data_IF_915457481518
#
_entry.id   IF_915457481518
#
_cell.length_a   1.000
_cell.length_b   1.000
_cell.length_c   1.000
_cell.angle_alpha   90.00
_cell.angle_beta   90.00
_cell.angle_gamma   90.00
#
_symmetry.space_group_name_H-M   'P 1'
#
loop_
_entity.id
_entity.type
_entity.pdbx_description
1 polymer ?
#
# COMPACT_ATOMS: atom_id res chain seq x y z
N UNK A 1 -5.63 -12.91 -13.05
CA UNK A 1 -5.98 -12.96 -11.72
C UNK A 1 -6.30 -14.85 -11.47
N UNK A 2 -7.24 -15.35 -12.19
CA UNK A 2 -7.51 -16.44 -11.70
C UNK A 2 -5.81 -17.60 -11.82
N UNK A 3 -5.00 -17.27 -12.23
CA UNK A 3 -3.74 -18.12 -12.33
C UNK A 3 -2.77 -17.47 -11.39
N UNK A 4 -3.20 -16.31 -10.68
CA UNK A 4 -2.78 -15.74 -9.36
C UNK A 4 -3.32 -16.44 -8.74
N UNK A 5 -4.37 -16.24 -8.19
CA UNK A 5 -4.98 -17.40 -7.48
C UNK A 5 -4.53 -19.04 -7.37
N UNK A 6 -4.54 -19.41 -8.71
CA UNK A 6 -4.12 -21.04 -8.50
C UNK A 6 -2.75 -21.19 -8.05
N UNK A 7 -1.82 -20.30 -8.29
CA UNK A 7 -0.15 -20.56 -7.90
C UNK A 7 -0.50 -19.73 -6.27
N UNK A 8 -1.15 -19.40 -5.76
CA UNK A 8 -1.20 -18.95 -4.39
C UNK A 8 -2.02 -20.12 -3.60
N UNK A 9 -2.93 -21.01 -4.20
CA UNK A 9 -3.11 -22.05 -3.80
C UNK A 9 -1.93 -23.18 -3.87
N UNK A 10 -0.88 -23.41 -4.27
CA UNK A 10 0.24 -24.52 -3.78
C UNK A 10 0.62 -24.46 -2.81
N UNK A 11 0.57 -22.91 -1.98
CA UNK A 11 0.71 -23.27 -0.40
C UNK A 11 0.22 -24.24 0.75
N UNK A 12 -1.31 -23.97 0.34
CA UNK A 12 -1.94 -25.40 0.97
C UNK A 12 -1.69 -26.52 0.97
N UNK A 13 -1.01 -27.27 -0.51
CA UNK A 13 -0.51 -28.29 -0.34
C UNK A 13 0.48 -28.56 0.60
N UNK A 14 1.31 -27.54 1.14
CA UNK A 14 2.60 -27.85 1.99
C UNK A 14 2.13 -27.39 3.50
N UNK A 15 1.12 -27.07 3.44
CA UNK A 15 0.64 -27.38 4.89
C UNK A 15 0.43 -28.32 5.70
N UNK A 16 0.97 -28.76 6.83
CA UNK A 16 0.60 -30.49 7.53
C UNK A 16 -0.91 -30.52 7.62
N UNK A 17 -1.09 -31.73 7.70
CA UNK A 17 -2.69 -32.36 8.10
C UNK A 17 -3.00 -31.73 9.48
N UNK A 18 -4.24 -30.96 9.65
CA UNK A 18 -4.88 -30.77 10.68
C UNK A 18 -4.37 -29.44 10.70
N UNK A 19 -3.05 -28.69 10.28
CA UNK A 19 -2.62 -27.31 10.19
C UNK A 19 -3.78 -26.28 9.60
N UNK A 20 -3.56 -25.25 9.95
CA UNK A 20 -4.96 -23.75 9.97
C UNK A 20 -4.32 -23.12 8.88
N UNK A 21 -4.86 -22.75 7.57
CA UNK A 21 -4.53 -21.85 6.86
C UNK A 21 -5.44 -20.42 7.27
N UNK A 22 -5.29 -19.31 7.48
CA UNK A 22 -5.83 -17.61 7.47
C UNK A 22 -5.80 -16.85 6.50
N UNK A 23 -7.37 -16.94 6.13
CA UNK A 23 -7.48 -16.35 4.69
C UNK A 23 -8.94 -15.12 5.21
N UNK A 24 -8.76 -14.31 3.73
CA UNK A 24 -9.60 -13.05 3.85
C UNK A 24 -10.66 -12.89 3.56
N UNK A 25 -12.00 -13.00 4.02
CA UNK A 25 -12.95 -13.78 3.95
C UNK A 25 -13.46 -12.82 2.76
N UNK A 26 -12.95 -11.16 2.80
CA UNK A 26 -13.70 -10.19 1.73
C UNK A 26 -13.18 -10.75 0.43
N UNK A 27 -12.14 -11.00 0.47
CA UNK A 27 -11.24 -11.54 -1.00
C UNK A 27 -12.54 -12.45 -1.78
N UNK A 28 -12.71 -12.42 -3.32
CA UNK A 28 -13.50 -12.93 -4.27
C UNK A 28 -13.00 -14.42 -4.51
N UNK A 29 -11.55 -15.05 -4.12
CA UNK A 29 -10.73 -16.28 -4.03
C UNK A 29 -11.44 -17.00 -2.99
N UNK A 30 -11.99 -16.09 -1.87
CA UNK A 30 -11.72 -16.81 -0.76
C UNK A 30 -12.54 -18.26 -0.42
N UNK A 31 -13.76 -18.38 -0.71
CA UNK A 31 -14.55 -19.71 -1.41
C UNK A 31 -13.28 -20.70 -2.16
N UNK A 32 -12.67 -20.56 -3.08
CA UNK A 32 -11.48 -21.18 -3.72
C UNK A 32 -11.09 -22.12 -3.30
N UNK A 33 -10.26 -20.80 -1.80
CA UNK A 33 -9.16 -21.33 -1.12
C UNK A 33 -9.34 -21.93 0.12
N UNK A 34 -10.73 -21.64 0.41
CA UNK A 34 -11.54 -22.65 1.42
C UNK A 34 -11.94 -24.31 1.29
N UNK A 35 -12.15 -24.46 -0.60
CA UNK A 35 -12.50 -25.79 -0.66
C UNK A 35 -11.09 -26.72 -0.86
N UNK A 36 -9.64 -25.79 -1.34
CA UNK A 36 -9.21 -26.71 -1.73
C UNK A 36 -8.58 -26.70 0.03
N UNK A 37 -8.36 -26.14 1.17
CA UNK A 37 -8.31 -26.41 2.16
C UNK A 37 -9.44 -27.46 2.63
N UNK A 38 -10.00 -27.64 2.42
CA UNK A 38 -11.33 -28.58 3.17
C UNK A 38 -10.77 -29.74 2.58
N UNK A 39 -10.49 -29.69 1.28
CA UNK A 39 -10.19 -31.45 0.28
C UNK A 39 -8.88 -31.80 0.91
N UNK A 40 -7.99 -31.12 1.50
CA UNK A 40 -6.75 -31.50 1.69
C UNK A 40 -6.03 -31.34 3.60
N UNK A 41 -7.39 -31.80 4.27
CA UNK A 41 -7.99 -31.58 5.81
C UNK A 41 -7.27 -30.42 6.46
N UNK A 42 -7.47 -29.20 5.92
CA UNK A 42 -6.49 -28.20 6.48
C UNK A 42 -7.81 -27.29 7.22
N UNK A 43 -7.81 -26.78 8.20
CA UNK A 43 -8.35 -25.88 8.77
C UNK A 43 -8.34 -24.40 8.56
N UNK A 44 -9.78 -23.95 7.88
CA UNK A 44 -9.29 -22.33 8.05
C UNK A 44 -10.33 -21.46 9.12
N UNK A 45 -9.15 -20.26 8.96
CA UNK A 45 -9.88 -19.02 9.95
C UNK A 45 -9.51 -18.20 8.96
N UNK A 46 -10.58 -17.22 9.12
CA UNK A 46 -11.05 -16.04 8.38
C UNK A 46 -10.75 -14.92 8.93
N UNK A 47 -10.76 -13.80 8.48
CA UNK A 47 -10.75 -12.58 8.87
C UNK A 47 -11.24 -11.47 8.13
N UNK A 48 -11.34 -10.04 8.06
CA UNK A 48 -12.60 -9.40 7.25
C UNK A 48 -13.30 -8.77 7.98
N UNK A 49 -13.69 -7.55 6.61
CA UNK A 49 -15.32 -6.94 7.34
C UNK A 49 -16.45 -7.62 7.40
N UNK A 50 -16.46 -8.83 6.22
CA UNK A 50 -17.86 -9.35 5.85
C UNK A 50 -18.20 -10.03 7.93
N UNK A 51 -19.85 -9.91 8.16
CA UNK A 51 -20.40 -10.46 9.12
C UNK A 51 -19.99 -12.18 9.67
N UNK A 52 -19.67 -12.86 8.17
CA UNK A 52 -19.13 -14.31 8.56
C UNK A 52 -17.08 -14.31 8.66
N UNK A 53 -16.42 -13.63 8.82
CA UNK A 53 -15.29 -13.24 9.52
C UNK A 53 -15.21 -13.75 10.84
N UNK A 54 -14.27 -14.69 11.12
CA UNK A 54 -13.88 -15.37 12.61
C UNK A 54 -13.36 -14.16 13.60
N UNK A 55 -12.01 -13.18 12.63
CA UNK A 55 -12.10 -11.89 13.17
C UNK A 55 -12.47 -11.05 12.38
N UNK A 56 -13.69 -10.27 12.85
CA UNK A 56 -14.21 -9.44 11.69
C UNK A 56 -13.93 -7.93 12.67
N UNK A 57 -13.76 -7.01 11.57
CA UNK A 57 -13.80 -5.43 11.63
C UNK A 57 -15.49 -5.11 12.20
N UNK A 58 -15.36 -4.57 13.61
CA UNK A 58 -16.70 -3.72 14.33
C UNK A 58 -17.11 -1.94 13.88
N UNK A 59 -15.88 -1.58 14.59
CA UNK A 59 -15.38 -0.03 13.93
C UNK A 59 -14.08 0.48 14.68
N UNK A 60 -13.98 1.53 14.13
CA UNK A 60 -12.86 2.40 14.67
C UNK A 60 -13.40 3.63 15.70
N UNK A 61 -13.13 4.26 16.39
CA UNK A 61 -13.40 5.75 16.86
C UNK A 61 -12.13 6.49 17.44
N UNK A 62 -12.10 7.40 16.97
CA UNK A 62 -10.94 8.12 17.70
C UNK A 62 -10.60 8.53 18.95
N UNK A 63 -9.58 8.71 19.57
CA UNK A 63 -8.71 8.71 21.03
C UNK A 63 -7.58 9.52 21.16
N UNK A 64 -7.97 10.85 21.70
CA UNK A 64 -6.74 11.87 21.42
C UNK A 64 -6.07 11.69 20.31
N UNK A 65 -4.62 11.57 20.40
CA UNK A 65 -3.61 11.01 19.68
C UNK A 65 -3.84 9.90 18.71
N UNK A 66 -4.82 8.66 18.84
CA UNK A 66 -4.78 7.44 18.47
C UNK A 66 -6.25 7.29 17.98
N UNK A 67 -6.56 6.05 17.69
CA UNK A 67 -7.55 5.07 17.65
C UNK A 67 -7.69 3.78 18.15
N UNK A 68 -8.88 3.53 18.53
CA UNK A 68 -9.29 2.52 19.12
C UNK A 68 -10.40 1.74 17.90
N UNK A 69 -9.53 0.74 17.79
CA UNK A 69 -10.30 -0.56 16.81
C UNK A 69 -11.13 -1.55 17.78
N UNK A 70 -12.23 -1.58 17.52
CA UNK A 70 -13.04 -2.73 17.96
C UNK A 70 -13.05 -3.91 17.21
N UNK A 71 -12.58 -5.09 17.53
CA UNK A 71 -12.56 -6.32 16.76
C UNK A 71 -13.56 -7.63 16.98
N UNK A 72 -13.95 -7.93 16.19
CA UNK A 72 -14.78 -9.46 17.26
C UNK A 72 -14.08 -10.22 16.65
N UNK A 73 -13.59 -11.83 17.66
CA UNK A 73 -12.65 -12.68 17.63
C UNK A 73 -13.43 -13.35 18.39
N UNK A 74 -13.81 -14.56 17.57
CA UNK A 74 -14.60 -15.14 18.88
C UNK A 74 -15.86 -15.48 19.85
N UNK A 75 -16.37 -14.36 18.77
CA UNK A 75 -18.24 -13.68 19.33
C UNK A 75 -17.57 -12.55 20.47
N UNK A 76 -16.44 -12.50 21.16
CA UNK A 76 -15.69 -11.52 21.81
C UNK A 76 -15.07 -10.37 21.22
N UNK A 77 -15.63 -9.10 22.11
CA UNK A 77 -15.12 -7.72 21.52
C UNK A 77 -14.08 -7.38 21.98
N UNK A 78 -13.32 -7.42 21.48
CA UNK A 78 -11.59 -6.77 21.86
C UNK A 78 -11.27 -5.29 21.17
N UNK A 79 -10.70 -4.87 22.01
CA UNK A 79 -10.23 -3.19 21.39
C UNK A 79 -8.76 -3.52 21.33
N UNK A 80 -8.61 -2.95 20.91
CA UNK A 80 -7.19 -2.49 20.11
C UNK A 80 -6.63 -1.09 20.08
N UNK A 81 -5.52 -0.49 20.61
CA UNK A 81 -5.32 0.75 19.87
C UNK A 81 -4.40 1.04 18.33
N UNK A 82 -4.62 1.56 17.54
CA UNK A 82 -3.91 1.75 16.45
C UNK A 82 -3.84 3.16 15.96
N UNK A 83 -2.37 3.58 15.46
CA UNK A 83 -2.49 4.70 14.87
C UNK A 83 -2.91 5.23 13.54
N UNK A 84 -3.38 4.12 12.90
CA UNK A 84 -4.12 4.63 11.32
C UNK A 84 -5.55 3.51 11.20
N UNK A 85 -6.43 4.53 10.16
CA UNK A 85 -7.16 4.04 9.89
C UNK A 85 -7.34 3.56 8.53
N UNK A 86 -6.38 3.71 7.91
CA UNK A 86 -5.58 3.73 6.45
C UNK A 86 -6.58 1.94 6.47
N UNK A 87 -7.68 1.69 5.29
CA UNK A 87 -7.91 0.42 5.22
C UNK A 87 -6.94 -0.93 5.11
N UNK A 88 -6.02 -0.41 4.34
CA UNK A 88 -5.22 -2.17 4.48
C UNK A 88 -4.21 -2.18 5.56
N UNK A 89 -3.99 -1.03 6.48
CA UNK A 89 -3.54 -1.45 7.26
C UNK A 89 -4.44 -1.87 8.31
N UNK A 90 -5.93 -1.60 8.56
CA UNK A 90 -6.65 -2.57 9.47
C UNK A 90 -7.19 -4.04 8.84
N UNK A 91 -6.93 -4.45 7.55
CA UNK A 91 -6.93 -5.55 7.22
C UNK A 91 -5.48 -6.23 7.24
N UNK A 92 -4.36 -5.73 7.31
CA UNK A 92 -3.32 -6.47 8.35
C UNK A 92 -3.32 -6.85 9.68
N UNK A 93 -4.13 -5.32 10.10
CA UNK A 93 -4.10 -6.07 12.04
C UNK A 93 -5.06 -7.19 11.69
N UNK A 94 -6.29 -7.35 10.89
CA UNK A 94 -7.38 -8.30 11.07
C UNK A 94 -6.69 -9.52 10.77
N UNK A 95 -5.69 -9.84 10.13
CA UNK A 95 -4.98 -10.66 10.01
C UNK A 95 -3.74 -11.10 10.57
N UNK A 96 -2.49 -10.33 11.26
CA UNK A 96 -2.19 -10.40 13.05
C UNK A 96 -3.10 -11.15 13.51
N UNK A 97 -4.15 -10.26 13.91
CA UNK A 97 -4.75 -10.81 14.98
C UNK A 97 -5.29 -12.15 15.24
N UNK A 98 -6.09 -12.74 13.22
CA UNK A 98 -6.03 -13.90 13.62
C UNK A 98 -5.15 -15.14 13.71
N UNK A 99 -3.86 -14.77 13.17
CA UNK A 99 -2.32 -15.51 13.30
C UNK A 99 -2.24 -15.92 15.13
N UNK A 100 -2.27 -14.91 15.83
CA UNK A 100 -2.17 -14.73 17.13
C UNK A 100 -3.37 -15.35 17.81
N UNK A 101 -4.41 -15.51 17.37
CA UNK A 101 -5.86 -15.88 18.31
C UNK A 101 -5.55 -17.41 17.82
N UNK A 102 -5.02 -17.69 16.47
CA UNK A 102 -5.46 -19.18 15.92
C UNK A 102 -4.10 -19.88 17.34
N UNK A 103 -2.73 -18.97 17.39
CA UNK A 103 -2.20 -19.63 18.06
C UNK A 103 -2.23 -19.63 20.08
N UNK A 104 -3.43 -19.65 20.26
CA UNK A 104 -3.97 -19.34 21.55
C UNK A 104 -3.25 -18.23 22.45
N UNK A 105 -2.45 -17.44 21.86
CA UNK A 105 -2.27 -15.59 22.69
C UNK A 105 -3.13 -15.16 22.73
N UNK A 106 -3.05 -14.59 24.53
CA UNK A 106 -3.69 -13.83 25.22
C UNK A 106 -3.76 -12.26 24.33
N UNK A 107 -4.84 -12.05 23.60
CA UNK A 107 -4.83 -10.72 22.58
C UNK A 107 -4.60 -9.47 24.14
N UNK A 108 -5.32 -9.53 24.63
CA UNK A 108 -5.59 -7.92 25.70
C UNK A 108 -4.07 -7.53 26.23
N UNK A 109 -3.29 -8.66 25.82
CA UNK A 109 -1.86 -7.99 26.20
C UNK A 109 -0.82 -7.34 24.86
N UNK A 110 -1.37 -7.64 23.69
CA UNK A 110 -0.91 -6.96 22.59
C UNK A 110 -2.24 -5.68 21.77
N UNK A 111 -2.76 -5.06 22.67
CA UNK A 111 -3.92 -4.04 22.82
C UNK A 111 -3.47 -3.07 22.07
N UNK A 112 -2.34 -2.38 22.82
CA UNK A 112 -1.30 -1.38 22.27
C UNK A 112 -0.23 -1.81 21.51
N UNK A 113 -0.04 -2.63 20.92
CA UNK A 113 1.29 -3.04 20.00
C UNK A 113 0.93 -2.55 18.56
N UNK A 114 -0.63 -2.30 17.95
CA UNK A 114 -0.55 -1.68 16.71
C UNK A 114 -0.90 -0.02 17.25
N UNK A 115 -0.57 0.33 17.75
CA UNK A 115 -0.32 1.91 18.23
C UNK A 115 1.15 2.17 17.64
N UNK A 116 2.04 1.54 18.29
CA UNK A 116 3.43 1.59 18.29
C UNK A 116 4.40 1.19 16.62
N UNK A 117 3.60 0.39 16.16
CA UNK A 117 4.09 0.30 14.58
C UNK A 117 4.13 1.05 14.14
N UNK A 118 5.40 1.49 13.22
CA UNK A 118 5.52 2.87 12.26
C UNK A 118 5.57 1.84 10.75
N UNK A 119 4.97 2.37 9.73
CA UNK A 119 5.05 1.92 8.34
C UNK A 119 6.63 1.74 8.19
N UNK A 120 6.82 0.72 7.36
CA UNK A 120 8.03 -0.03 6.55
C UNK A 120 8.18 1.00 5.61
N UNK A 121 9.72 1.10 5.57
CA UNK A 121 10.35 1.64 4.24
C UNK A 121 9.69 1.40 3.24
N UNK A 122 9.49 2.66 2.06
CA UNK A 122 8.94 2.35 1.14
C UNK A 122 7.12 1.91 1.27
N UNK A 123 6.66 2.25 2.41
CA UNK A 123 5.34 2.66 2.15
C UNK A 123 4.25 3.40 2.99
N UNK A 124 4.94 4.46 2.28
CA UNK A 124 4.07 5.51 2.40
C UNK A 124 4.07 6.42 3.38
N UNK A 125 5.30 6.13 3.88
CA UNK A 125 5.45 7.39 5.16
C UNK A 125 6.06 8.46 4.84
N UNK A 126 5.32 9.49 5.37
CA UNK A 126 5.40 11.30 5.42
C UNK A 126 6.63 11.18 5.95
N UNK A 127 7.53 12.05 5.54
CA UNK A 127 9.17 12.55 6.02
C UNK A 127 8.95 13.90 5.26
N UNK A 128 9.44 15.14 6.47
CA UNK A 128 9.91 16.30 6.19
C UNK A 128 11.40 16.14 6.07
N UNK A 129 11.78 16.45 4.56
CA UNK A 129 12.98 16.06 3.74
C UNK A 129 13.35 17.73 3.76
N UNK A 130 14.99 18.00 3.91
CA UNK A 130 15.68 19.25 3.55
C UNK A 130 16.94 19.45 2.52
N UNK A 131 16.53 19.56 1.14
CA UNK A 131 17.31 19.00 0.05
C UNK A 131 17.48 20.04 -0.76
N UNK A 132 18.25 20.40 -1.50
CA UNK A 132 18.80 21.90 -2.45
C UNK A 132 18.50 22.90 -2.33
N UNK A 133 18.50 23.67 -0.67
CA UNK A 133 18.68 24.50 0.03
C UNK A 133 16.68 24.64 0.08
N UNK A 134 16.12 23.68 0.30
CA UNK A 134 14.17 23.55 0.34
C UNK A 134 14.12 22.36 1.32
N UNK A 135 12.94 22.60 2.05
CA UNK A 135 12.13 22.20 2.59
C UNK A 135 10.96 21.42 1.88
N UNK A 136 10.25 20.23 2.20
CA UNK A 136 9.22 19.32 1.21
C UNK A 136 9.34 18.00 1.98
N UNK A 137 8.10 17.65 1.70
CA UNK A 137 7.11 16.40 2.23
C UNK A 137 7.28 15.25 1.52
N UNK A 138 8.28 14.14 1.74
CA UNK A 138 8.63 12.85 1.15
C UNK A 138 7.39 11.67 1.12
N UNK A 139 6.99 11.18 0.69
CA UNK A 139 6.23 10.13 0.61
C UNK A 139 6.47 8.93 -0.25
N UNK A 140 6.72 8.14 0.59
CA UNK A 140 7.98 6.99 0.20
C UNK A 140 7.12 5.36 -0.08
N UNK A 141 6.71 5.86 -1.34
CA UNK A 141 6.02 4.36 -1.85
C UNK A 141 6.41 3.50 -2.90
N UNK A 142 8.18 3.72 -2.64
CA UNK A 142 8.54 3.11 -3.73
C UNK A 142 9.55 1.70 -3.15
N UNK A 143 8.82 0.83 -2.35
CA UNK A 143 8.90 -0.88 -2.19
C UNK A 143 8.60 -1.52 -3.38
N UNK A 144 7.06 -1.36 -3.94
CA UNK A 144 6.50 -2.27 -4.89
C UNK A 144 5.75 -1.61 -5.20
N UNK A 145 4.84 -1.80 -6.86
CA UNK A 145 4.02 -1.05 -7.87
C UNK A 145 3.51 -2.06 -8.41
N UNK A 146 1.32 -1.90 -7.74
CA UNK A 146 0.71 -3.23 -8.62
C UNK A 146 -0.41 -1.89 -9.15
N UNK A 147 -1.55 -2.21 -9.82
CA UNK A 147 -2.37 -1.26 -10.41
C UNK A 147 -3.24 -1.30 -9.06
N UNK A 148 -3.50 -1.84 -8.35
CA UNK A 148 -3.83 -1.55 -7.20
C UNK A 148 -3.72 -0.79 -6.51
N UNK A 149 -2.00 -0.88 -5.89
CA UNK A 149 -1.63 -0.29 -4.83
C UNK A 149 -1.30 1.25 -5.73
N UNK A 150 -0.55 1.56 -6.87
CA UNK A 150 -0.64 2.67 -7.66
C UNK A 150 -2.01 3.55 -7.52
N UNK A 151 -3.08 2.97 -7.84
CA UNK A 151 -4.56 3.62 -7.25
C UNK A 151 -4.41 3.97 -6.09
N UNK A 152 -4.37 2.99 -5.17
CA UNK A 152 -4.92 3.69 -3.50
C UNK A 152 -3.79 4.64 -2.86
N UNK A 153 -2.38 5.22 -3.84
CA UNK A 153 -1.68 5.65 -3.25
C UNK A 153 -1.75 7.20 -4.29
N UNK A 154 -2.01 7.06 -5.39
CA UNK A 154 -2.94 8.33 -5.54
C UNK A 154 -4.09 9.10 -5.24
N UNK A 155 -5.37 8.10 -4.56
CA UNK A 155 -6.24 8.73 -3.93
C UNK A 155 -5.49 9.09 -2.30
N UNK A 156 -4.50 8.19 -1.47
CA UNK A 156 -4.22 8.87 -0.93
C UNK A 156 -3.18 10.02 -0.83
N UNK A 157 -2.64 10.11 -1.69
CA UNK A 157 -1.79 11.32 -1.46
C UNK A 157 -2.79 12.67 -2.63
N UNK A 158 -3.23 11.97 -2.83
CA UNK A 158 -4.91 13.63 -3.53
C UNK A 158 -5.48 13.74 -2.42
N UNK A 159 -5.84 13.17 -1.38
CA UNK A 159 -6.65 13.54 0.03
C UNK A 159 -5.54 14.27 0.98
N UNK A 160 -4.37 14.31 0.86
CA UNK A 160 -3.33 15.12 1.50
C UNK A 160 -3.39 17.05 1.34
N UNK A 161 -4.29 17.52 2.18
CA UNK A 161 -4.36 19.18 2.33
C UNK A 161 -3.24 19.52 1.92
N UNK A 162 -3.05 20.26 0.74
CA UNK A 162 -1.97 20.84 0.05
C UNK A 162 -1.65 22.75 0.53
N UNK A 163 -2.63 22.87 1.25
CA UNK A 163 -2.13 24.64 1.79
C UNK A 163 -1.51 25.39 0.67
N UNK A 164 -2.10 25.49 -0.94
CA UNK A 164 -1.46 26.17 -1.69
C UNK A 164 -0.21 25.46 -1.87
N UNK A 165 0.12 24.30 -1.50
CA UNK A 165 1.70 24.07 -2.05
C UNK A 165 1.05 22.70 -2.64
N UNK A 166 2.18 22.83 -4.19
CA UNK A 166 2.16 21.49 -5.24
C UNK A 166 2.48 20.05 -4.27
N UNK A 167 1.73 19.38 -5.93
CA UNK A 167 2.41 17.89 -5.36
C UNK A 167 2.86 17.33 -6.81
N UNK A 168 3.95 16.51 -6.37
CA UNK A 168 4.75 15.88 -7.69
C UNK A 168 4.94 14.62 -7.22
N UNK A 169 4.81 13.71 -8.66
CA UNK A 169 4.64 12.50 -8.21
C UNK A 169 5.16 11.69 -9.26
N UNK A 170 6.76 11.05 -8.84
CA UNK A 170 7.62 9.99 -9.28
C UNK A 170 6.99 8.70 -9.46
N UNK A 171 6.53 8.57 -11.29
CA UNK A 171 5.71 7.24 -11.33
C UNK A 171 7.01 6.35 -12.10
N UNK A 172 7.29 5.38 -11.58
CA UNK A 172 7.94 4.30 -12.20
C UNK A 172 7.28 2.88 -12.77
N UNK A 173 7.64 1.68 -13.33
CA UNK A 173 6.89 1.17 -14.14
C UNK A 173 6.38 -0.01 -13.00
N UNK A 174 5.27 -0.71 -13.67
CA UNK A 174 4.41 -1.63 -12.53
C UNK A 174 5.14 -2.66 -13.31
N UNK A 175 6.07 -4.10 -12.49
CA UNK A 175 6.74 -5.15 -13.34
C UNK A 175 5.71 -6.44 -12.83
N UNK A 176 5.66 -7.54 -13.45
CA UNK A 176 5.32 -9.03 -13.44
C UNK A 176 3.50 -8.82 -13.26
N UNK A 177 3.07 -7.71 -14.71
CA UNK A 177 1.76 -7.55 -15.20
C UNK A 177 1.38 -8.13 -16.66
N UNK A 178 2.57 -9.16 -16.92
CA UNK A 178 2.18 -9.54 -18.58
C UNK A 178 2.06 -9.24 -19.35
N UNK A 179 1.05 -9.67 -19.98
CA UNK A 179 0.94 -8.92 -21.87
C UNK A 179 -0.06 -7.67 -21.72
N UNK A 180 -0.93 -7.47 -20.46
CA UNK A 180 -1.60 -6.60 -20.28
C UNK A 180 -1.27 -5.09 -19.78
N UNK A 181 0.60 -5.27 -19.28
CA UNK A 181 1.10 -4.27 -18.59
C UNK A 181 0.91 -2.63 -19.14
N UNK A 182 0.75 -2.55 -20.68
CA UNK A 182 0.27 -1.17 -21.09
C UNK A 182 -1.22 -1.49 -20.54
N UNK A 183 -2.22 -1.78 -20.77
CA UNK A 183 -3.69 -1.53 -20.03
C UNK A 183 -3.65 -0.59 -18.86
N UNK A 184 -2.86 -1.99 -18.36
CA UNK A 184 -2.93 -1.00 -16.80
C UNK A 184 -2.05 0.23 -16.78
N UNK A 185 -1.25 0.54 -17.33
CA UNK A 185 -0.17 1.71 -17.23
C UNK A 185 -1.32 2.77 -17.60
N UNK A 186 -1.77 2.69 -18.70
CA UNK A 186 -2.98 3.40 -19.33
C UNK A 186 -4.00 3.76 -18.23
N UNK A 187 -4.59 2.96 -17.63
CA UNK A 187 -5.62 3.27 -16.54
C UNK A 187 -5.18 4.03 -15.11
N UNK A 188 -4.09 3.99 -14.88
CA UNK A 188 -3.26 4.69 -14.26
C UNK A 188 -3.35 6.22 -14.72
N UNK A 189 -2.86 6.66 -15.67
CA UNK A 189 -3.34 7.75 -16.36
C UNK A 189 -4.46 8.32 -15.90
N UNK A 190 -5.31 7.51 -16.14
CA UNK A 190 -7.12 8.13 -15.86
C UNK A 190 -7.08 8.79 -13.97
N UNK A 191 -6.17 8.05 -13.48
CA UNK A 191 -6.69 8.32 -11.86
C UNK A 191 -5.62 9.13 -11.37
N UNK A 192 -4.43 9.65 -12.21
CA UNK A 192 -3.56 10.79 -12.17
C UNK A 192 -4.50 11.85 -12.54
N UNK A 193 -5.04 11.95 -13.92
CA UNK A 193 -6.09 13.23 -14.38
C UNK A 193 -7.02 13.32 -13.54
N UNK A 194 -7.82 12.34 -12.67
CA UNK A 194 -8.50 13.30 -11.88
C UNK A 194 -7.99 13.06 -10.40
N UNK A 195 -6.78 13.49 -10.07
CA UNK A 195 -6.46 13.77 -8.87
C UNK A 195 -5.95 14.84 -8.81
N UNK A 196 -5.59 15.52 -7.58
CA UNK A 196 -5.55 16.79 -7.42
C UNK A 196 -3.05 16.84 -6.83
N UNK A 197 -2.89 16.06 -8.09
CA UNK A 197 -1.46 16.05 -8.30
C UNK A 197 -1.31 16.65 -9.35
N UNK A 198 -0.07 18.00 -9.27
CA UNK A 198 -0.13 18.67 -9.93
C UNK A 198 0.93 18.53 -11.14
N UNK A 199 1.96 18.09 -11.15
CA UNK A 199 2.86 17.22 -12.48
C UNK A 199 3.18 15.95 -11.61
N UNK A 200 3.66 14.85 -13.11
CA UNK A 200 3.50 13.44 -12.43
C UNK A 200 5.01 13.56 -13.72
N UNK A 201 6.10 12.95 -13.00
CA UNK A 201 7.68 12.72 -14.02
C UNK A 201 7.26 11.13 -13.88
N UNK A 202 7.99 10.44 -15.02
CA UNK A 202 7.58 9.05 -15.20
C UNK A 202 9.22 8.74 -15.73
N UNK A 203 9.65 7.44 -14.86
CA UNK A 203 10.84 6.48 -14.86
C UNK A 203 10.26 5.36 -15.63
N UNK A 204 11.00 4.69 -17.04
CA UNK A 204 10.82 3.16 -17.37
C UNK A 204 10.06 3.53 -18.35
N UNK A 205 9.89 2.81 -19.47
CA UNK A 205 9.53 2.17 -20.37
C UNK A 205 8.01 2.06 -20.71
N UNK A 206 7.18 1.53 -20.10
CA UNK A 206 5.97 1.62 -19.57
C UNK A 206 5.32 2.79 -19.01
N UNK A 207 5.60 3.05 -18.16
CA UNK A 207 5.51 4.46 -17.32
C UNK A 207 5.37 5.62 -18.60
N UNK A 208 6.60 5.58 -18.85
CA UNK A 208 6.62 6.35 -20.61
C UNK A 208 5.29 6.25 -21.62
N UNK A 209 4.68 4.78 -21.46
CA UNK A 209 3.40 4.65 -22.23
C UNK A 209 2.33 5.32 -21.55
N UNK A 210 2.39 5.33 -20.41
CA UNK A 210 1.31 5.98 -19.78
C UNK A 210 1.28 7.62 -19.54
N UNK A 211 2.56 8.13 -19.79
CA UNK A 211 2.93 9.27 -19.93
C UNK A 211 1.62 10.33 -20.94
N UNK A 212 1.87 9.50 -22.14
CA UNK A 212 1.27 9.91 -23.21
C UNK A 212 -0.47 10.20 -22.89
N UNK A 213 -1.11 9.61 -22.38
CA UNK A 213 -2.48 9.58 -21.60
C UNK A 213 -2.74 10.25 -20.72
N UNK A 214 -1.58 11.56 -20.10
CA UNK A 214 -1.88 12.24 -18.87
C UNK A 214 -2.33 13.72 -19.73
N UNK A 215 -3.10 14.47 -19.33
CA UNK A 215 -3.44 16.06 -19.43
C UNK A 215 -2.10 16.31 -19.80
N UNK A 216 -1.89 17.91 -20.24
CA UNK A 216 -0.50 18.45 -20.78
C UNK A 216 -0.47 18.96 -19.05
N UNK A 217 -1.53 19.58 -18.61
CA UNK A 217 -1.11 20.35 -16.90
C UNK A 217 -0.66 19.34 -16.40
N UNK A 218 -0.66 17.97 -16.12
CA UNK A 218 -0.81 16.67 -15.35
C UNK A 218 1.02 16.68 -15.36
N UNK A 219 1.60 16.73 -16.75
CA UNK A 219 3.20 16.28 -17.52
C UNK A 219 4.17 17.16 -16.61
N UNK A 220 4.79 16.51 -16.04
CA UNK A 220 5.99 16.70 -15.83
C UNK A 220 7.49 16.17 -16.95
N UNK A 221 8.34 15.60 -16.73
CA UNK A 221 9.17 15.20 -17.64
C UNK A 221 9.04 13.58 -17.06
N UNK A 222 9.84 13.27 -18.72
CA UNK A 222 10.15 11.40 -18.36
C UNK A 222 11.63 11.87 -17.92
N UNK A 223 12.22 10.64 -17.16
CA UNK A 223 13.00 10.96 -16.31
C UNK A 223 14.03 9.63 -17.30
N UNK A 224 14.92 9.95 -17.83
CA UNK A 224 15.90 8.93 -18.55
C UNK A 224 16.80 8.20 -17.42
N UNK A 225 17.39 8.75 -16.17
CA UNK A 225 18.30 8.22 -15.31
C UNK A 225 17.99 8.47 -14.07
N UNK A 226 18.27 7.65 -12.92
CA UNK A 226 18.08 8.10 -11.33
C UNK A 226 18.52 9.11 -11.13
N UNK A 227 19.74 9.55 -11.61
CA UNK A 227 20.89 10.56 -11.16
C UNK A 227 20.12 11.84 -11.76
N UNK A 228 19.42 12.17 -13.15
CA UNK A 228 19.26 13.13 -13.60
C UNK A 228 17.53 13.47 -12.93
N UNK A 229 17.09 13.07 -12.15
CA UNK A 229 15.70 13.07 -11.49
C UNK A 229 16.00 14.29 -10.10
N UNK A 230 17.60 14.30 -9.24
CA UNK A 230 17.66 15.16 -9.05
C UNK A 230 18.18 16.46 -9.10
N UNK A 231 17.99 16.40 -10.67
CA UNK A 231 18.14 17.68 -11.18
C UNK A 231 17.14 18.38 -11.50
N UNK A 232 16.04 17.74 -12.17
CA UNK A 232 15.05 18.08 -12.67
C UNK A 232 14.00 18.02 -11.12
N UNK A 233 13.77 18.02 -10.42
CA UNK A 233 12.94 18.13 -9.56
C UNK A 233 13.16 18.87 -8.31
N UNK A 234 14.98 19.04 -8.36
CA UNK A 234 15.66 20.56 -7.55
C UNK A 234 14.55 21.45 -8.68
N UNK A 235 14.81 21.77 -9.59
CA UNK A 235 13.96 22.76 -10.33
C UNK A 235 12.61 23.57 -10.27
N UNK A 236 11.91 22.92 -9.76
CA UNK A 236 10.14 22.56 -9.48
C UNK A 236 9.87 22.49 -8.04
N UNK A 237 10.27 21.98 -7.28
CA UNK A 237 10.21 21.56 -6.08
C UNK A 237 10.35 23.36 -5.19
N UNK A 238 9.28 23.38 -4.02
CA UNK A 238 9.15 24.53 -3.28
C UNK A 238 8.88 24.20 -2.24
N UNK A 239 9.09 25.14 -0.70
CA UNK A 239 9.15 24.63 0.35
C UNK A 239 7.47 24.78 0.95
N UNK A 240 7.72 23.55 1.75
CA UNK A 240 6.37 22.39 1.71
C UNK A 240 5.36 22.14 1.12
N UNK A 241 6.33 22.19 -0.52
CA UNK A 241 5.86 20.85 -1.04
C UNK A 241 5.61 19.16 -0.97
N UNK A 242 4.99 18.53 -1.93
CA UNK A 242 5.09 17.53 -1.47
C UNK A 242 5.72 16.58 -2.62
N UNK A 243 6.39 15.38 -2.48
CA UNK A 243 6.81 14.54 -3.18
C UNK A 243 6.86 12.96 -3.82
N UNK A 244 5.67 12.29 -4.37
CA UNK A 244 5.36 11.30 -3.99
C UNK A 244 6.37 10.19 -4.86
N UNK A 245 7.08 8.89 -4.60
CA UNK A 245 7.79 8.24 -5.32
C UNK A 245 7.46 6.75 -5.47
N UNK A 246 6.97 6.28 -6.00
CA UNK A 246 6.22 4.90 -6.65
C UNK A 246 6.48 4.13 -7.93
N UNK A 247 7.27 3.21 -7.90
CA UNK A 247 7.55 2.19 -8.78
C UNK A 247 7.42 0.67 -8.41
N UNK A 248 7.41 -0.31 -9.02
CA UNK A 248 8.20 -1.84 -8.67
C UNK A 248 9.49 -1.52 -7.93
N UNK A 249 9.72 -2.50 -7.05
CA UNK A 249 11.27 -2.60 -7.03
C UNK A 249 12.54 -2.78 -7.96
N UNK A 250 12.38 -3.34 -8.71
CA UNK A 250 13.38 -3.64 -10.04
C UNK A 250 13.45 -2.28 -10.52
N UNK A 251 12.72 -1.13 -10.49
CA UNK A 251 12.68 0.37 -11.05
C UNK A 251 13.68 1.00 -10.12
N UNK A 252 14.29 0.56 -9.49
CA UNK A 252 15.14 1.00 -8.47
C UNK A 252 14.72 2.52 -7.34
N UNK A 253 13.86 2.62 -7.47
CA UNK A 253 13.59 4.04 -7.43
C UNK A 253 13.08 4.48 -6.00
N UNK A 254 13.84 3.56 -4.82
CA UNK A 254 13.73 2.94 -3.55
C UNK A 254 14.82 3.87 -3.33
N UNK A 255 16.20 3.83 -4.36
CA UNK A 255 17.62 4.50 -4.28
C UNK A 255 16.99 5.96 -4.42
N UNK A 256 16.26 6.58 -4.81
CA UNK A 256 16.01 7.88 -4.79
C UNK A 256 15.63 8.48 -3.62
N UNK A 257 14.87 7.52 -3.08
CA UNK A 257 13.69 7.66 -1.72
C UNK A 257 14.72 7.60 -1.23
N UNK A 258 15.81 6.48 -0.44
CA UNK A 258 16.89 6.38 0.00
C UNK A 258 17.94 7.70 0.33
N UNK A 259 18.20 7.90 -1.01
CA UNK A 259 19.18 9.46 -0.80
C UNK A 259 18.40 10.77 0.05
N UNK A 260 17.47 10.82 -0.47
CA UNK A 260 16.63 12.05 0.10
C UNK A 260 16.08 11.61 1.47
N UNK A 261 16.36 10.39 2.28
CA UNK A 261 16.12 10.23 3.27
C UNK A 261 17.44 10.47 4.37
N UNK A 262 19.07 10.23 3.65
CA UNK A 262 20.17 10.28 4.08
C UNK A 262 20.59 11.58 4.58
N UNK A 263 19.86 12.49 4.15
CA UNK A 263 20.35 14.08 3.71
C UNK A 263 19.53 14.82 4.59
N UNK A 264 18.63 14.36 5.24
CA UNK A 264 17.56 15.28 6.09
C UNK A 264 17.13 14.73 7.70
#
# INVERSE_FOLDING_TARGET
IRDIAKAKSEIIYNIQKGGTIILNQDDKFFNYFKKIAKNNNIKTKSFGYSKKSDVRFLNVKRSKKNYNLKLSINRENILFKTNSINKNYIMNVLCCVAVLSELGLNLRHINNFFNTQKPLKGRGKIKKVNKFGKSFFLIDESYNANPLSVKSAVENFSNIKKKGKKKYFLFGDMMELGKNSHIYHKKISKFINNSDIDKTFVYGERAVRAYKFLRKNKRGEIINSLESFDDTISKVLQNGDFLMIKGSNATKLHRISGNFLRNS
#
